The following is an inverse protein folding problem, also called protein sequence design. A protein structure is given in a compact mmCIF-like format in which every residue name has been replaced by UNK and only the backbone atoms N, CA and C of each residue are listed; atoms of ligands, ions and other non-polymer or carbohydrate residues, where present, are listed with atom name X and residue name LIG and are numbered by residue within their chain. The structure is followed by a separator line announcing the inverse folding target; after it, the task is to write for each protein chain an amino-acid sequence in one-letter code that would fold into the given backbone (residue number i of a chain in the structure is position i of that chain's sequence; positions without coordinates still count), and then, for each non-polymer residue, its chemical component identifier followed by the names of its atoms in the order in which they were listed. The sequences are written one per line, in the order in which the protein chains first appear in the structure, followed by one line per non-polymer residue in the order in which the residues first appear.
data_IF_208386226107
#
_entry.id   IF_208386226107
#
_cell.length_a   1.000
_cell.length_b   1.000
_cell.length_c   1.000
_cell.angle_alpha   90.00
_cell.angle_beta   90.00
_cell.angle_gamma   90.00
#
_symmetry.space_group_name_H-M   'P 1'
#
loop_
_entity.id
_entity.type
_entity.pdbx_description
1 polymer ?
#
# COMPACT_ATOMS: atom_id res chain seq x y z
N UNK A 1 -68.37 -17.76 -34.57
CA UNK A 1 -68.25 -16.72 -33.45
C UNK A 1 -66.73 -16.48 -33.25
N UNK A 2 -66.24 -15.15 -33.09
CA UNK A 2 -64.69 -14.91 -33.02
C UNK A 2 -64.73 -15.26 -31.85
N UNK A 3 -62.99 -15.25 -31.64
CA UNK A 3 -61.74 -15.95 -30.83
C UNK A 3 -61.97 -14.90 -29.85
N UNK A 4 -61.82 -15.09 -28.17
CA UNK A 4 -60.45 -14.00 -27.62
C UNK A 4 -59.51 -15.36 -27.19
N UNK A 5 -58.39 -15.50 -26.94
CA UNK A 5 -57.19 -16.19 -26.21
C UNK A 5 -57.24 -14.96 -24.77
N UNK A 6 -57.62 -15.64 -23.51
CA UNK A 6 -56.87 -14.50 -22.48
C UNK A 6 -55.20 -14.82 -22.00
N UNK A 7 -54.50 -13.84 -23.21
CA UNK A 7 -53.31 -13.49 -22.56
C UNK A 7 -53.34 -12.87 -21.09
N UNK A 8 -52.47 -13.46 -19.89
CA UNK A 8 -52.33 -13.09 -18.68
C UNK A 8 -51.14 -12.40 -18.70
N UNK A 9 -50.82 -11.04 -19.45
CA UNK A 9 -49.55 -10.37 -19.30
C UNK A 9 -49.47 -9.85 -17.65
N UNK A 10 -48.63 -10.47 -17.10
CA UNK A 10 -48.38 -10.19 -15.71
C UNK A 10 -47.66 -8.86 -15.57
N UNK A 11 -48.81 -7.63 -15.59
CA UNK A 11 -47.72 -6.17 -15.39
C UNK A 11 -47.38 -6.12 -13.63
N UNK A 12 -45.87 -6.32 -13.73
CA UNK A 12 -44.86 -6.54 -13.04
C UNK A 12 -45.42 -5.00 -12.08
N UNK A 13 -45.66 -4.88 -11.38
CA UNK A 13 -45.88 -3.93 -10.29
C UNK A 13 -44.52 -3.10 -9.58
N UNK A 14 -44.81 -1.73 -9.77
CA UNK A 14 -43.47 -0.70 -10.04
C UNK A 14 -42.67 -1.07 -8.73
N UNK A 15 -43.42 -1.14 -7.44
CA UNK A 15 -42.76 -1.50 -6.29
C UNK A 15 -41.48 -2.95 -6.13
N UNK A 16 -42.18 -4.11 -7.19
CA UNK A 16 -41.51 -5.14 -7.20
C UNK A 16 -39.96 -4.73 -8.23
N UNK A 17 -40.66 -3.99 -8.80
CA UNK A 17 -39.31 -3.92 -10.09
C UNK A 17 -38.14 -2.33 -9.45
N UNK A 18 -38.46 -1.84 -8.39
CA UNK A 18 -37.33 -1.04 -7.19
C UNK A 18 -37.05 -1.92 -6.51
N UNK A 19 -38.08 -2.65 -6.05
CA UNK A 19 -37.21 -3.69 -4.52
C UNK A 19 -36.42 -5.32 -5.59
N UNK A 20 -36.36 -5.15 -6.63
CA UNK A 20 -35.42 -6.14 -7.05
C UNK A 20 -34.13 -5.10 -7.73
N UNK A 21 -34.41 -4.17 -7.95
CA UNK A 21 -33.20 -3.11 -7.69
C UNK A 21 -32.40 -3.08 -6.93
N UNK A 22 -32.98 -2.34 -5.90
CA UNK A 22 -32.32 -1.92 -5.05
C UNK A 22 -31.49 -3.50 -4.01
N UNK A 23 -32.35 -4.84 -4.43
CA UNK A 23 -31.68 -5.89 -3.82
C UNK A 23 -30.32 -6.18 -4.62
N UNK A 24 -30.19 -6.05 -6.29
CA UNK A 24 -29.03 -6.07 -6.99
C UNK A 24 -28.02 -5.06 -6.95
N UNK A 25 -28.21 -4.07 -6.56
CA UNK A 25 -27.31 -3.21 -6.21
C UNK A 25 -26.93 -3.62 -4.54
N UNK A 26 -27.29 -3.82 -4.06
CA UNK A 26 -26.88 -4.69 -2.32
C UNK A 26 -25.60 -5.91 -2.84
N UNK A 27 -26.23 -6.83 -3.92
CA UNK A 27 -25.79 -7.97 -3.99
C UNK A 27 -23.90 -7.43 -4.80
N UNK A 28 -24.29 -6.19 -5.54
CA UNK A 28 -23.10 -5.80 -6.62
C UNK A 28 -22.03 -5.66 -5.61
N UNK A 29 -22.89 -4.34 -4.72
CA UNK A 29 -21.92 -3.60 -3.02
C UNK A 29 -21.06 -4.78 -2.81
N UNK A 30 -21.71 -6.22 -1.52
CA UNK A 30 -21.31 -7.04 -1.18
C UNK A 30 -20.14 -7.55 -2.60
N UNK A 31 -20.09 -7.90 -3.42
CA UNK A 31 -19.38 -8.51 -4.72
C UNK A 31 -18.33 -7.92 -4.67
N UNK A 32 -18.37 -6.86 -4.63
CA UNK A 32 -17.44 -5.65 -4.62
C UNK A 32 -16.28 -5.44 -2.98
N UNK A 33 -17.02 -5.24 -2.33
CA UNK A 33 -16.35 -5.83 -1.29
C UNK A 33 -16.00 -7.03 -1.05
N UNK A 34 -16.03 -8.08 -1.57
CA UNK A 34 -15.47 -9.57 -1.08
C UNK A 34 -14.36 -9.37 -2.36
N UNK A 35 -14.50 -9.31 -3.42
CA UNK A 35 -12.88 -8.63 -4.27
C UNK A 35 -12.47 -7.51 -3.95
N UNK A 36 -12.64 -6.48 -2.82
CA UNK A 36 -11.69 -5.99 -2.89
C UNK A 36 -10.86 -5.86 -1.34
N UNK A 37 -11.71 -7.09 -0.53
CA UNK A 37 -10.65 -7.68 0.10
C UNK A 37 -9.56 -9.06 0.04
N UNK A 38 -10.09 -9.53 -1.03
CA UNK A 38 -9.53 -10.67 -1.55
C UNK A 38 -8.20 -9.82 -2.40
N UNK A 39 -8.51 -8.59 -3.04
CA UNK A 39 -6.96 -8.41 -3.44
C UNK A 39 -6.48 -7.65 -2.43
N UNK A 40 -6.85 -6.73 -1.19
CA UNK A 40 -5.88 -6.37 0.04
C UNK A 40 -5.35 -7.73 0.04
N UNK A 41 -5.99 -8.97 0.98
CA UNK A 41 -5.18 -9.98 1.16
C UNK A 41 -3.72 -10.45 0.60
N UNK A 42 -3.97 -10.62 -0.53
CA UNK A 42 -3.31 -11.20 -2.17
C UNK A 42 -2.16 -9.97 -2.05
N UNK A 43 -2.48 -8.53 -2.17
CA UNK A 43 -1.34 -7.43 -1.48
C UNK A 43 -0.87 -7.87 -0.16
N UNK A 44 -1.50 -7.87 0.53
CA UNK A 44 -0.31 -8.22 1.88
C UNK A 44 0.44 -9.27 1.91
N UNK A 45 0.08 -10.15 0.98
CA UNK A 45 0.72 -12.20 1.12
C UNK A 45 1.74 -11.15 -0.25
N UNK A 46 1.96 -11.35 -1.17
CA UNK A 46 2.43 -10.10 -1.96
C UNK A 46 3.76 -9.25 -1.39
N UNK A 47 3.65 -8.33 -0.36
CA UNK A 47 4.37 -7.30 0.16
C UNK A 47 5.19 -8.15 1.02
N UNK A 48 4.72 -9.33 2.06
CA UNK A 48 5.32 -9.94 2.85
C UNK A 48 6.39 -10.67 2.24
N UNK A 49 6.16 -11.63 1.08
CA UNK A 49 7.05 -12.30 0.24
C UNK A 49 8.39 -11.49 -0.27
N UNK A 50 7.71 -10.24 -0.79
CA UNK A 50 8.69 -9.33 -1.38
C UNK A 50 9.79 -9.32 -0.11
N UNK A 51 9.35 -9.01 1.08
CA UNK A 51 10.07 -8.44 2.54
C UNK A 51 10.84 -9.72 2.80
N UNK A 52 10.65 -10.81 3.05
CA UNK A 52 11.18 -12.42 3.28
C UNK A 52 12.25 -12.37 1.85
N UNK A 53 11.97 -12.18 0.92
CA UNK A 53 12.85 -12.04 -0.31
C UNK A 53 14.23 -11.12 -0.34
N UNK A 54 13.81 -9.62 -0.04
CA UNK A 54 14.85 -9.11 0.31
C UNK A 54 15.49 -9.28 1.71
N UNK A 55 14.95 -9.87 2.55
CA UNK A 55 15.75 -10.28 3.82
C UNK A 55 16.34 -11.68 3.82
N UNK A 56 16.24 -12.25 2.62
CA UNK A 56 16.86 -13.56 2.47
C UNK A 56 18.08 -13.43 1.19
N UNK A 57 18.34 -12.30 1.45
CA UNK A 57 19.39 -11.96 -0.06
C UNK A 57 20.33 -11.77 0.86
N UNK A 58 21.33 -11.08 0.32
CA UNK A 58 22.80 -11.39 0.62
C UNK A 58 23.55 -10.57 1.81
N UNK A 59 22.49 -9.07 1.59
CA UNK A 59 22.74 -8.04 3.08
C UNK A 59 21.34 -8.35 3.78
N UNK A 60 20.90 -9.21 3.88
CA UNK A 60 19.57 -9.43 4.90
C UNK A 60 20.29 -9.10 6.46
N UNK A 61 21.07 -9.24 6.94
CA UNK A 61 21.52 -8.70 8.16
C UNK A 61 21.97 -7.42 8.30
N UNK A 62 22.61 -6.80 7.47
CA UNK A 62 22.96 -5.28 7.21
C UNK A 62 20.97 -4.29 7.60
N UNK A 63 20.09 -5.18 6.31
CA UNK A 63 18.98 -4.82 6.15
C UNK A 63 17.78 -5.15 7.79
N UNK A 64 18.55 -5.72 8.33
CA UNK A 64 17.48 -6.19 9.55
C UNK A 64 17.99 -5.41 10.83
N UNK A 65 19.18 -5.10 10.64
CA UNK A 65 19.96 -3.98 11.60
C UNK A 65 19.56 -2.78 11.82
N UNK A 66 19.10 -2.30 9.92
CA UNK A 66 19.05 -0.96 9.66
C UNK A 66 17.22 -0.93 10.48
N UNK A 67 16.73 -1.95 10.14
CA UNK A 67 14.88 -2.14 10.35
C UNK A 67 14.97 -2.20 11.72
N UNK A 68 15.80 -2.82 12.62
CA UNK A 68 15.75 -2.69 14.38
C UNK A 68 15.74 -0.78 14.15
N UNK A 69 16.71 -0.16 13.56
CA UNK A 69 16.82 0.86 14.27
C UNK A 69 15.85 2.34 13.87
N UNK A 70 15.27 1.95 12.65
CA UNK A 70 13.89 2.74 12.41
C UNK A 70 12.64 2.34 13.30
N UNK A 71 12.99 1.13 13.75
CA UNK A 71 11.10 0.99 14.63
C UNK A 71 11.48 1.79 15.91
N UNK A 72 13.00 2.03 16.28
CA UNK A 72 12.87 2.66 17.84
C UNK A 72 13.25 4.01 17.29
N UNK A 73 13.07 4.76 15.97
CA UNK A 73 13.37 5.86 15.44
C UNK A 73 11.97 6.99 15.94
N UNK A 74 12.82 8.08 16.44
CA UNK A 74 11.57 9.21 16.82
C UNK A 74 12.01 10.51 15.89
N UNK A 75 10.86 11.33 16.15
CA UNK A 75 11.31 12.53 14.78
C UNK A 75 12.49 12.93 14.62
N UNK A 76 13.33 13.44 15.70
CA UNK A 76 14.56 13.81 15.67
C UNK A 76 15.43 13.03 14.85
N UNK A 77 15.15 12.06 14.43
CA UNK A 77 16.74 10.85 14.41
C UNK A 77 16.66 11.04 12.50
N UNK A 78 15.81 11.74 11.92
CA UNK A 78 15.78 11.66 10.46
C UNK A 78 17.33 11.92 10.27
N UNK A 79 18.18 12.59 10.15
CA UNK A 79 19.62 12.72 10.21
C UNK A 79 20.54 11.44 10.19
N UNK A 80 20.07 11.04 11.55
CA UNK A 80 20.89 10.02 12.10
C UNK A 80 20.33 8.65 10.75
N UNK A 81 18.75 8.41 10.06
CA UNK A 81 18.70 7.50 9.52
C UNK A 81 19.63 8.24 7.51
N UNK A 82 19.36 9.08 7.55
CA UNK A 82 19.88 9.77 6.65
C UNK A 82 21.83 9.11 6.43
N UNK A 83 22.53 9.29 7.82
CA UNK A 83 23.81 9.11 7.79
C UNK A 83 23.91 7.58 7.69
N UNK A 84 22.96 6.78 8.49
CA UNK A 84 23.17 5.28 8.54
C UNK A 84 23.23 5.10 6.49
N UNK A 85 22.59 5.49 6.03
CA UNK A 85 22.31 5.00 4.63
C UNK A 85 23.13 5.33 4.09
N UNK A 86 23.73 6.67 4.03
CA UNK A 86 25.08 7.29 3.27
C UNK A 86 25.96 6.04 3.41
N UNK A 87 26.27 5.85 4.53
CA UNK A 87 27.65 4.75 5.48
C UNK A 87 27.02 3.41 4.79
N UNK A 88 26.12 2.84 4.23
CA UNK A 88 26.02 1.56 3.71
C UNK A 88 26.74 1.71 1.88
N UNK A 89 28.16 1.15 2.69
CA UNK A 89 29.06 0.98 0.75
C UNK A 89 27.41 -0.65 0.06
N UNK A 90 26.91 -1.54 1.11
CA UNK A 90 26.68 -2.98 0.48
C UNK A 90 25.31 -2.45 -0.28
N UNK A 91 24.61 -0.85 -0.01
CA UNK A 91 23.25 -0.29 -1.22
C UNK A 91 24.05 -0.57 -2.14
N UNK A 92 25.44 -0.40 -2.61
CA UNK A 92 25.46 -0.25 -4.31
C UNK A 92 25.52 -1.41 -4.83
N UNK A 93 25.72 -2.31 -3.67
CA UNK A 93 25.59 -3.89 -4.19
C UNK A 93 24.72 -4.65 -4.69
N UNK A 94 23.63 -3.67 -4.17
CA UNK A 94 22.35 -4.49 -4.54
C UNK A 94 21.78 -4.24 -6.17
N UNK A 95 20.84 -4.77 -6.24
CA UNK A 95 20.00 -5.12 -7.86
C UNK A 95 19.10 -3.88 -7.56
N UNK A 96 18.69 -3.34 -8.91
CA UNK A 96 17.56 -2.22 -8.41
C UNK A 96 16.34 -2.41 -7.68
N UNK A 97 15.98 -3.88 -7.99
CA UNK A 97 14.65 -4.26 -7.83
C UNK A 97 14.44 -4.59 -5.87
N UNK A 98 15.90 -4.93 -5.50
CA UNK A 98 16.30 -4.69 -4.17
C UNK A 98 16.51 -3.66 -3.59
N UNK A 99 17.15 -2.73 -4.10
CA UNK A 99 17.26 -1.21 -3.59
C UNK A 99 15.86 -0.50 -3.45
N UNK A 100 14.55 -0.83 -4.70
CA UNK A 100 13.45 -0.44 -4.40
C UNK A 100 12.25 -0.77 -3.46
N UNK A 101 12.45 -2.12 -2.91
CA UNK A 101 12.03 -3.01 -1.87
C UNK A 101 12.44 -2.13 -0.30
N UNK A 102 14.09 -2.28 -0.78
CA UNK A 102 14.36 -1.48 0.91
C UNK A 102 13.89 -0.07 1.09
N UNK A 103 13.73 0.82 -0.15
CA UNK A 103 13.30 2.11 -0.11
C UNK A 103 11.66 2.00 0.29
N UNK A 104 10.94 1.33 -0.12
CA UNK A 104 9.77 0.64 0.49
C UNK A 104 9.61 0.42 1.66
N UNK A 105 10.57 -0.79 2.48
CA UNK A 105 10.41 -0.53 3.75
C UNK A 105 10.70 0.30 4.53
N UNK A 106 11.91 1.75 4.28
CA UNK A 106 12.17 2.51 4.64
C UNK A 106 11.21 3.63 4.82
N UNK A 107 10.61 3.52 3.54
CA UNK A 107 9.43 4.70 3.60
C UNK A 107 8.20 4.32 4.73
N UNK A 108 8.03 3.02 4.86
CA UNK A 108 6.90 2.62 5.34
C UNK A 108 7.36 2.45 7.08
N UNK A 109 8.08 2.87 7.36
CA UNK A 109 9.30 2.94 8.66
C UNK A 109 8.99 4.57 9.04
N UNK A 110 8.81 5.29 8.33
CA UNK A 110 8.85 6.73 8.67
C UNK A 110 7.68 6.95 8.52
N UNK A 111 6.60 6.15 7.93
CA UNK A 111 5.06 6.79 7.83
C UNK A 111 4.42 5.93 9.33
N UNK A 112 5.17 4.90 9.79
CA UNK A 112 4.26 4.45 10.69
C UNK A 112 5.23 5.23 12.12
N UNK A 113 6.29 5.77 11.80
CA UNK A 113 6.99 6.79 12.84
C UNK A 113 6.14 8.14 13.13
N UNK A 114 5.86 8.82 11.79
CA UNK A 114 5.01 9.81 12.30
C UNK A 114 3.47 9.53 12.73
N UNK A 115 2.93 8.30 12.23
CA UNK A 115 1.33 8.39 12.86
C UNK A 115 1.79 8.20 13.82
N UNK A 116 2.67 7.34 15.10
CA UNK A 116 2.88 7.39 16.44
C UNK A 116 2.80 8.01 16.45
N UNK A 117 3.55 9.52 16.25
CA UNK A 117 3.37 10.62 16.52
C UNK A 117 2.57 11.56 16.23
N UNK A 118 1.26 11.40 15.85
CA UNK A 118 0.13 12.20 15.68
C UNK A 118 0.37 13.34 14.20
N UNK A 119 0.94 12.58 13.59
CA UNK A 119 1.37 13.32 12.25
C UNK A 119 1.06 12.67 10.65
N UNK A 120 0.47 13.13 9.98
CA UNK A 120 -0.15 12.64 8.42
C UNK A 120 1.22 11.32 7.75
N UNK A 121 0.97 10.13 7.49
CA UNK A 121 2.24 9.32 7.52
C UNK A 121 2.90 9.91 5.97
N UNK A 122 2.58 10.02 5.35
CA UNK A 122 3.05 11.33 4.15
C UNK A 122 3.43 12.35 4.17
N UNK A 123 4.26 13.22 3.92
CA UNK A 123 3.92 14.71 4.05
C UNK A 123 6.17 14.74 3.10
N UNK A 124 5.11 14.65 1.44
CA UNK A 124 6.25 15.39 0.58
C UNK A 124 5.77 16.50 0.40
N UNK A 125 7.51 17.01 0.66
CA UNK A 125 7.93 18.93 0.48
C UNK A 125 7.31 19.26 -0.89
N UNK A 126 6.83 20.31 -0.86
CA UNK A 126 6.14 20.99 -1.91
C UNK A 126 8.13 21.53 -3.06
N UNK A 127 7.66 22.13 -4.22
CA UNK A 127 8.61 22.45 -5.28
C UNK A 127 9.43 23.68 -4.66
N UNK A 128 10.56 23.36 -3.79
CA UNK A 128 11.30 24.78 -2.99
C UNK A 128 11.22 24.47 -1.76
N UNK A 129 10.84 23.23 -1.22
CA UNK A 129 11.16 23.17 0.19
C UNK A 129 12.87 22.23 0.07
N UNK A 130 13.30 22.02 1.18
CA UNK A 130 14.69 21.20 1.47
C UNK A 130 13.94 19.86 1.25
N UNK A 131 14.92 19.17 0.65
CA UNK A 131 14.70 17.24 0.58
C UNK A 131 14.44 16.86 1.90
N UNK A 132 13.34 16.55 2.16
CA UNK A 132 12.91 15.52 3.41
C UNK A 132 13.82 14.57 3.59
N UNK A 133 13.82 13.77 5.00
CA UNK A 133 14.67 12.47 4.67
C UNK A 133 14.49 11.19 3.60
N UNK A 134 13.15 10.97 3.39
CA UNK A 134 12.47 10.02 2.45
C UNK A 134 13.27 10.50 1.13
N UNK A 135 13.12 11.52 0.55
CA UNK A 135 13.92 12.22 -0.66
C UNK A 135 15.00 12.14 -0.56
N UNK A 136 15.90 12.63 0.02
CA UNK A 136 17.11 12.04 0.05
C UNK A 136 17.73 10.68 -0.07
N UNK A 137 17.22 10.44 0.85
CA UNK A 137 17.22 8.48 0.99
C UNK A 137 16.87 7.65 -0.45
N UNK A 138 15.75 8.67 -1.04
CA UNK A 138 15.43 8.18 -2.51
C UNK A 138 16.77 8.17 -3.61
N UNK A 139 17.07 9.68 -3.16
CA UNK A 139 18.63 10.01 -4.70
C UNK A 139 19.69 9.11 -3.50
N UNK A 140 19.81 8.67 -2.59
CA UNK A 140 20.13 7.70 -2.25
C UNK A 140 20.64 6.61 -2.95
N UNK A 141 19.43 5.78 -2.57
CA UNK A 141 18.91 4.58 -3.38
C UNK A 141 19.31 4.55 -5.13
N UNK A 142 19.30 5.97 -5.60
CA UNK A 142 19.49 5.63 -6.75
C UNK A 142 18.00 5.44 -7.62
N UNK A 143 16.72 5.30 -7.02
CA UNK A 143 15.47 4.77 -7.25
C UNK A 143 14.59 5.98 -7.90
N UNK A 144 14.69 6.00 -9.27
CA UNK A 144 14.05 7.16 -10.39
C UNK A 144 12.59 6.88 -9.79
#
# INVERSE_FOLDING_TARGET
MAALQSHSESRRSPARVKATAQMRLGLKGEKKLRADEQLSKQYRAWKRQKLEALLAGPHGEEIRDLDRFMRRMELADGPALIARVEAAAWIQEMDGDARHDLLSLIGRRIALMRERNGLEPFNDGVPGDPPRAFERIKGILGCR
#
